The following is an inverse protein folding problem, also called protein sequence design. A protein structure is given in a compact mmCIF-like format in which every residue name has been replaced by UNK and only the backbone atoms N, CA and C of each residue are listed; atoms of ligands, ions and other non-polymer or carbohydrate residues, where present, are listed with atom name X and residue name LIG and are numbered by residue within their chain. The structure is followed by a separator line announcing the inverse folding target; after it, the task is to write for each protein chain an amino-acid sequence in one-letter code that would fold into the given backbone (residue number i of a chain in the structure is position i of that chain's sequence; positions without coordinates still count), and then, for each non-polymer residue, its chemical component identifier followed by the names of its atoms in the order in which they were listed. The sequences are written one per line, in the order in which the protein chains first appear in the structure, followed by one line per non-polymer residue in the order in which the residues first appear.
data_IF_339148812524
#
_entry.id   IF_339148812524
#
_cell.length_a   1.000
_cell.length_b   1.000
_cell.length_c   1.000
_cell.angle_alpha   90.00
_cell.angle_beta   90.00
_cell.angle_gamma   90.00
#
_symmetry.space_group_name_H-M   'P 1'
#
loop_
_entity.id
_entity.type
_entity.pdbx_description
1 polymer ?
#
# COMPACT_ATOMS: atom_id res chain seq x y z
N UNK A 1 12.22 -0.58 -14.77
CA UNK A 1 12.97 -1.54 -15.56
C UNK A 1 12.58 -0.91 -17.46
N UNK A 2 13.68 0.11 -18.05
CA UNK A 2 13.38 0.08 -19.63
C UNK A 2 12.75 -1.15 -19.82
N UNK A 3 11.84 -1.39 -20.93
CA UNK A 3 11.18 -2.28 -22.31
C UNK A 3 12.71 -2.66 -22.38
N UNK A 4 12.83 -3.70 -23.06
CA UNK A 4 13.91 -4.24 -24.27
C UNK A 4 13.51 -3.92 -25.44
N UNK A 5 12.17 -4.17 -26.05
CA UNK A 5 11.78 -3.43 -27.38
C UNK A 5 10.50 -2.62 -27.36
N UNK A 6 9.76 -2.27 -28.09
CA UNK A 6 8.47 -1.46 -27.79
C UNK A 6 8.62 0.27 -26.82
N UNK A 7 7.75 1.17 -27.21
CA UNK A 7 7.24 2.15 -26.46
C UNK A 7 6.37 2.05 -25.46
N UNK A 8 6.90 2.62 -24.07
CA UNK A 8 6.06 2.44 -22.61
C UNK A 8 5.28 3.58 -22.60
N UNK A 9 4.32 4.37 -22.46
CA UNK A 9 3.83 5.78 -22.08
C UNK A 9 2.61 5.05 -20.96
N UNK A 10 2.98 6.20 -19.52
CA UNK A 10 1.72 5.90 -18.61
C UNK A 10 1.71 7.88 -18.50
N UNK A 11 0.15 7.54 -18.42
CA UNK A 11 -0.32 9.38 -18.04
C UNK A 11 -0.38 9.30 -16.13
N UNK A 12 0.22 9.76 -15.89
CA UNK A 12 -0.05 9.90 -14.14
C UNK A 12 1.11 9.08 -13.21
N UNK A 13 0.77 8.79 -12.06
CA UNK A 13 1.32 8.13 -10.82
C UNK A 13 1.55 6.75 -10.77
N UNK A 14 2.15 5.95 -11.50
CA UNK A 14 1.47 4.63 -10.86
C UNK A 14 2.34 4.00 -9.72
N UNK A 15 1.78 3.14 -9.06
CA UNK A 15 1.98 2.40 -8.12
C UNK A 15 2.01 1.22 -7.83
N UNK A 16 2.87 0.87 -7.69
CA UNK A 16 3.00 -1.22 -7.59
C UNK A 16 2.44 -1.43 -6.17
N UNK A 17 1.58 -2.33 -6.11
CA UNK A 17 1.70 -3.51 -4.39
C UNK A 17 1.75 -4.67 -4.88
N UNK A 18 2.79 -5.19 -4.69
CA UNK A 18 3.44 -6.02 -4.44
C UNK A 18 3.46 -6.71 -3.06
N UNK A 19 3.00 -7.79 -2.75
CA UNK A 19 3.35 -8.16 -1.01
C UNK A 19 4.34 -8.38 -0.89
N UNK A 20 5.51 -7.66 0.06
CA UNK A 20 6.41 -7.64 0.41
C UNK A 20 8.03 -7.10 -0.26
N UNK A 21 7.88 -6.57 -1.07
CA UNK A 21 8.88 -6.21 -2.08
C UNK A 21 9.43 -4.64 -1.91
N UNK A 22 8.81 -3.50 -0.50
CA UNK A 22 8.93 -2.54 -0.27
C UNK A 22 8.75 -2.18 1.52
N UNK A 23 8.84 -3.43 2.20
CA UNK A 23 8.57 -2.86 3.56
C UNK A 23 10.57 -3.83 4.57
N UNK A 24 11.00 -2.66 5.21
CA UNK A 24 11.84 -3.06 5.63
C UNK A 24 11.83 -3.87 7.32
N UNK A 25 12.33 -4.97 7.16
CA UNK A 25 12.31 -6.09 7.90
C UNK A 25 12.91 -5.28 9.92
N UNK A 26 13.69 -4.55 9.66
CA UNK A 26 14.14 -4.17 10.89
C UNK A 26 13.51 -3.02 11.32
N UNK A 27 12.22 -2.36 10.63
CA UNK A 27 11.74 -0.56 11.15
C UNK A 27 10.07 -1.49 11.54
N UNK A 28 10.11 -0.48 11.83
CA UNK A 28 8.68 -0.41 12.91
C UNK A 28 7.26 -0.44 11.85
N UNK A 29 6.16 -1.07 11.99
CA UNK A 29 5.06 -0.38 10.60
C UNK A 29 5.27 0.94 10.91
N UNK A 30 5.25 2.00 11.28
CA UNK A 30 5.17 3.33 11.50
C UNK A 30 6.24 3.69 10.34
N UNK A 31 7.48 3.41 10.86
CA UNK A 31 8.67 3.59 10.45
C UNK A 31 8.81 3.59 9.18
N UNK A 32 8.35 2.48 8.63
CA UNK A 32 7.79 1.50 7.44
C UNK A 32 7.27 2.97 6.52
N UNK A 33 5.81 3.28 6.84
CA UNK A 33 4.80 4.27 6.68
C UNK A 33 5.94 5.58 6.47
N UNK A 34 6.33 5.52 6.93
CA UNK A 34 7.05 7.26 7.17
C UNK A 34 8.03 6.93 5.72
N UNK A 35 9.03 6.17 6.41
CA UNK A 35 9.95 6.08 4.53
C UNK A 35 9.48 6.02 3.58
N UNK A 36 8.22 5.48 3.34
CA UNK A 36 7.50 5.21 2.53
C UNK A 36 7.27 6.49 1.64
N UNK A 37 6.40 7.40 2.63
CA UNK A 37 5.15 8.86 2.43
C UNK A 37 6.80 9.73 1.90
N UNK A 38 8.00 9.68 2.56
CA UNK A 38 9.01 10.51 2.10
C UNK A 38 9.47 10.06 0.90
N UNK A 39 9.63 8.52 0.36
CA UNK A 39 10.38 8.16 -0.75
C UNK A 39 9.64 8.84 -2.05
N UNK A 40 7.87 8.85 -1.80
CA UNK A 40 6.78 9.90 -2.63
C UNK A 40 6.72 11.43 -2.57
N UNK A 41 7.49 11.95 -1.70
CA UNK A 41 8.06 13.50 -1.59
C UNK A 41 6.57 14.16 -0.96
N UNK A 42 5.84 13.23 -0.27
CA UNK A 42 5.10 13.50 0.84
C UNK A 42 5.62 14.93 2.14
N UNK A 43 4.64 15.92 2.28
CA UNK A 43 5.67 16.86 3.53
C UNK A 43 5.43 15.97 4.88
N UNK A 44 6.09 16.40 5.93
CA UNK A 44 5.47 15.82 7.10
C UNK A 44 4.81 15.75 8.10
N UNK A 45 3.67 16.73 7.67
CA UNK A 45 2.21 17.33 7.91
C UNK A 45 1.83 16.24 7.38
N UNK A 46 1.45 15.81 6.01
CA UNK A 46 0.73 15.17 5.32
C UNK A 46 1.03 13.57 5.65
N UNK A 47 2.09 13.30 5.49
CA UNK A 47 2.82 11.74 6.44
C UNK A 47 1.67 11.43 7.66
N UNK A 48 2.15 12.39 8.29
CA UNK A 48 1.18 12.41 10.26
C UNK A 48 -0.46 11.92 9.89
N UNK A 49 -0.95 12.86 8.92
CA UNK A 49 -2.53 12.37 8.89
C UNK A 49 -2.29 11.31 8.28
N UNK A 50 -1.55 10.72 6.98
CA UNK A 50 -1.48 9.23 6.79
C UNK A 50 -1.31 8.61 7.75
N UNK A 51 -0.49 8.50 8.43
CA UNK A 51 0.03 7.75 9.12
C UNK A 51 -1.28 7.11 10.04
N UNK A 52 -2.18 7.48 10.55
CA UNK A 52 -3.36 7.85 11.31
C UNK A 52 -4.64 6.95 9.99
N UNK A 53 -4.54 7.31 9.30
CA UNK A 53 -5.39 6.61 8.14
C UNK A 53 -5.18 5.17 8.11
N UNK A 54 -3.81 4.90 7.52
CA UNK A 54 -3.45 3.41 7.62
C UNK A 54 -3.46 2.75 8.26
N UNK A 55 -3.11 3.25 10.31
CA UNK A 55 -3.37 2.35 11.14
C UNK A 55 -4.77 1.75 11.42
N UNK A 56 -5.54 3.09 10.99
CA UNK A 56 -7.17 2.61 11.10
C UNK A 56 -7.66 1.66 10.35
N UNK A 57 -6.76 1.77 8.94
CA UNK A 57 -7.85 1.26 7.54
C UNK A 57 -7.04 -0.57 8.03
N UNK A 58 -5.74 -0.81 8.51
CA UNK A 58 -5.15 -1.60 8.50
C UNK A 58 -5.35 -2.82 10.27
N UNK A 59 -6.18 -1.79 10.80
CA UNK A 59 -6.31 -2.95 12.23
C UNK A 59 -4.96 -3.29 12.88
N UNK A 60 -3.51 -2.37 12.83
CA UNK A 60 -2.46 -3.10 13.22
C UNK A 60 -2.22 -1.66 14.42
N UNK A 61 -3.10 -1.50 15.03
CA UNK A 61 -2.78 -0.03 15.95
C UNK A 61 -1.66 -1.12 17.10
N UNK A 62 -2.52 -2.13 17.73
CA UNK A 62 -1.30 -2.93 18.71
C UNK A 62 0.22 -3.19 18.11
N UNK A 63 0.59 -3.45 17.09
CA UNK A 63 1.70 -3.65 15.94
C UNK A 63 2.45 -2.69 15.66
N UNK A 64 1.61 -1.85 15.21
CA UNK A 64 2.22 -0.54 14.51
C UNK A 64 3.40 0.04 15.29
N UNK A 65 4.10 -0.41 16.08
CA UNK A 65 5.56 0.40 17.07
C UNK A 65 6.42 -1.35 16.97
N UNK A 66 5.86 -2.43 16.41
CA UNK A 66 6.50 -3.48 16.56
C UNK A 66 7.15 -3.72 14.90
N UNK A 67 8.66 -3.78 15.11
CA UNK A 67 9.56 -4.29 13.90
C UNK A 67 8.43 -5.45 12.83
N UNK A 68 9.06 -4.82 11.93
CA UNK A 68 7.94 -5.70 10.43
C UNK A 68 8.46 -6.80 10.50
N UNK A 69 9.43 -7.90 10.88
CA UNK A 69 10.09 -8.91 11.21
C UNK A 69 9.09 -10.43 11.75
N UNK A 70 8.47 -9.57 12.71
CA UNK A 70 7.56 -10.13 13.74
C UNK A 70 5.92 -9.88 13.39
N UNK A 71 5.65 -9.70 11.89
CA UNK A 71 4.26 -9.19 11.62
C UNK A 71 4.09 -10.75 10.69
N UNK A 72 3.31 -11.51 11.20
CA UNK A 72 2.24 -12.60 9.93
C UNK A 72 2.62 -11.98 8.31
N UNK A 73 2.16 -12.50 7.69
CA UNK A 73 2.07 -12.71 6.00
C UNK A 73 0.46 -11.67 5.63
N UNK A 74 -0.04 -12.36 6.52
CA UNK A 74 -1.21 -11.34 6.69
C UNK A 74 -0.81 -9.46 7.01
N UNK A 75 -0.45 -9.74 8.19
CA UNK A 75 0.16 -8.32 8.55
C UNK A 75 0.41 -7.25 7.69
N UNK A 76 1.40 -7.72 7.27
CA UNK A 76 2.49 -7.34 6.06
C UNK A 76 1.39 -6.83 5.10
N UNK A 77 0.67 -8.31 4.35
CA UNK A 77 -0.41 -7.53 3.10
C UNK A 77 -1.28 -6.27 3.43
N UNK A 78 -1.46 -6.30 4.79
CA UNK A 78 -2.65 -5.44 5.24
C UNK A 78 -1.72 -4.09 5.39
N UNK A 79 -0.50 -4.02 5.73
CA UNK A 79 0.29 -3.08 6.18
C UNK A 79 0.53 -2.39 4.19
N UNK A 80 0.95 -3.32 3.52
CA UNK A 80 1.54 -3.00 2.87
C UNK A 80 0.31 -2.41 1.57
N UNK A 81 -1.06 -2.70 1.55
CA UNK A 81 -2.02 -2.32 1.11
C UNK A 81 -2.73 -0.83 2.00
N UNK A 82 -2.75 -0.87 2.72
CA UNK A 82 -2.81 0.39 3.71
C UNK A 82 -1.97 1.50 3.23
N UNK A 83 -0.81 0.97 2.80
CA UNK A 83 -0.13 2.33 2.54
C UNK A 83 -0.14 2.58 0.66
N UNK A 84 0.12 1.75 0.11
CA UNK A 84 -0.20 1.59 -0.98
C UNK A 84 -1.54 3.19 -1.54
N UNK A 85 -3.09 2.25 -0.84
CA UNK A 85 -3.85 2.66 -0.98
C UNK A 85 -4.13 4.89 -0.32
N UNK A 86 -3.42 4.85 0.32
CA UNK A 86 -2.79 6.47 0.58
C UNK A 86 -1.85 7.09 0.19
N UNK A 87 -1.30 6.40 -0.77
CA UNK A 87 -0.47 7.45 -1.46
C UNK A 87 -1.39 8.05 -2.85
N UNK A 88 -2.51 7.57 -2.97
CA UNK A 88 -3.94 7.69 -3.84
C UNK A 88 -3.07 7.82 -5.51
N UNK A 89 -2.49 6.37 -5.66
CA UNK A 89 -1.95 6.80 -7.54
C UNK A 89 -3.20 6.67 -8.08
N UNK A 90 -2.64 7.27 -9.15
CA UNK A 90 -3.85 6.84 -10.48
C UNK A 90 -3.76 5.93 -11.38
N UNK A 91 -3.04 4.79 -11.08
CA UNK A 91 -2.82 3.74 -11.43
C UNK A 91 -2.09 2.16 -10.47
N UNK A 92 -2.91 2.05 -9.71
CA UNK A 92 -3.12 0.84 -8.50
C UNK A 92 -2.77 -0.48 -9.33
N UNK A 93 -1.61 -1.30 -9.17
CA UNK A 93 -1.48 -2.72 -9.73
C UNK A 93 -1.21 -3.79 -8.25
N UNK A 94 -2.53 -4.48 -8.53
CA UNK A 94 -2.31 -5.22 -7.33
C UNK A 94 -1.44 -6.43 -8.29
N UNK A 95 -0.58 -7.19 -7.31
CA UNK A 95 0.29 -8.83 -7.73
C UNK A 95 -0.08 -9.38 -6.53
N UNK A 96 -0.71 -10.58 -6.83
CA UNK A 96 -1.53 -11.59 -5.87
C UNK A 96 -1.97 -11.00 -4.19
N UNK A 97 -2.12 -9.81 -4.09
CA UNK A 97 -2.09 -9.16 -2.73
C UNK A 97 -3.13 -9.24 -1.77
N UNK A 98 -4.36 -9.86 -3.12
CA UNK A 98 -5.23 -10.07 -2.11
C UNK A 98 -5.79 -11.27 -1.64
N UNK A 99 -4.48 -12.41 -1.46
CA UNK A 99 -4.98 -13.19 -0.92
C UNK A 99 -4.75 -13.56 0.10
N UNK A 100 -4.92 -12.01 1.31
CA UNK A 100 -4.92 -11.90 2.83
C UNK A 100 -5.83 -12.99 3.64
N UNK A 101 -5.71 -14.14 4.04
CA UNK A 101 -6.23 -15.45 4.60
C UNK A 101 -7.57 -15.20 5.79
N UNK A 102 -8.04 -13.45 5.69
CA UNK A 102 -8.92 -12.89 6.46
C UNK A 102 -10.16 -12.22 5.46
N UNK A 103 -11.13 -12.84 5.52
CA UNK A 103 -12.13 -12.55 4.34
C UNK A 103 -12.87 -11.15 4.93
N UNK A 104 -12.84 -10.72 6.12
CA UNK A 104 -13.01 -9.22 6.23
C UNK A 104 -12.16 -8.65 5.94
N UNK A 105 -11.18 -8.70 6.02
CA UNK A 105 -10.00 -7.00 5.20
C UNK A 105 -10.27 -7.00 3.93
N UNK A 106 -10.17 -8.52 3.21
CA UNK A 106 -10.68 -8.82 1.85
C UNK A 106 -11.63 -8.03 1.28
N UNK A 107 -12.77 -7.61 1.91
CA UNK A 107 -14.06 -7.17 1.65
C UNK A 107 -13.66 -5.92 1.42
N UNK A 108 -13.26 -5.10 2.82
CA UNK A 108 -12.21 -3.59 2.93
C UNK A 108 -11.75 -3.46 2.07
N UNK A 109 -10.74 -4.28 1.44
CA UNK A 109 -9.95 -4.07 0.04
C UNK A 109 -10.81 -3.50 -1.29
N UNK A 110 -11.64 -4.91 -1.53
CA UNK A 110 -12.55 -4.50 -2.26
C UNK A 110 -13.62 -3.10 -2.57
N UNK A 111 -13.82 -3.21 -1.32
CA UNK A 111 -14.94 -1.45 -1.19
C UNK A 111 -14.03 -0.40 -0.97
N UNK A 112 -12.73 -0.23 -0.88
CA UNK A 112 -11.96 0.37 -1.12
C UNK A 112 -11.28 0.51 -2.66
N UNK A 113 -11.41 -0.05 -3.48
CA UNK A 113 -10.65 -0.40 -4.61
C UNK A 113 -12.05 -0.13 -5.56
N UNK A 114 -13.22 -0.22 -5.12
CA UNK A 114 -14.60 -0.23 -5.97
C UNK A 114 -14.13 1.61 -5.83
N UNK A 115 -14.35 2.60 -4.42
CA UNK A 115 -14.53 3.53 -4.15
C UNK A 115 -13.15 4.12 -5.46
N UNK A 116 -12.34 3.77 -5.55
CA UNK A 116 -10.96 4.40 -6.11
C UNK A 116 -11.06 4.49 -7.47
N UNK A 117 -12.12 3.25 -8.02
CA UNK A 117 -13.03 3.00 -9.68
C UNK A 117 -13.94 4.24 -9.99
N UNK A 118 -14.22 4.55 -8.67
CA UNK A 118 -15.93 5.82 -8.63
C UNK A 118 -14.77 6.84 -8.87
N UNK A 119 -13.65 6.86 -8.15
CA UNK A 119 -12.96 8.38 -8.03
C UNK A 119 -12.45 8.23 -9.53
N UNK A 120 -12.13 7.48 -10.47
CA UNK A 120 -11.50 7.62 -11.74
C UNK A 120 -10.28 6.85 -11.66
N UNK A 121 -9.82 6.45 -10.89
CA UNK A 121 -8.66 5.66 -10.76
C UNK A 121 -8.19 4.45 -11.54
N UNK A 122 -7.74 4.14 -12.40
CA UNK A 122 -6.99 3.15 -12.92
C UNK A 122 -6.72 1.50 -11.95
N UNK A 123 -7.14 0.49 -12.15
CA UNK A 123 -6.56 -0.88 -11.13
C UNK A 123 -6.41 -2.05 -12.25
N UNK A 124 -5.27 -2.32 -12.12
CA UNK A 124 -4.75 -3.32 -12.87
C UNK A 124 -4.56 -4.67 -11.85
N UNK A 125 -4.95 -6.04 -12.03
CA UNK A 125 -5.07 -7.33 -11.29
C UNK A 125 -3.81 -8.15 -12.39
N UNK A 126 -3.11 -8.53 -11.72
CA UNK A 126 -2.07 -9.55 -12.04
C UNK A 126 -2.30 -11.04 -11.50
#
# INVERSE_FOLDING_TARGET
MAPTSGELESKGTVSLLAIGSALKPNLTGVENIQLKMLMMDFKQKEIDERIEKIIEFTELEEFIHQPIKHYSSGMRARLGFGIAIQTSPDILIIDEALSVGDSSFYQKCLDEIERMKVEGKTILFL
#
